data_IF_891476951180
#
_entry.id   IF_891476951180
#
_cell.length_a   1.000
_cell.length_b   1.000
_cell.length_c   1.000
_cell.angle_alpha   90.00
_cell.angle_beta   90.00
_cell.angle_gamma   90.00
#
_symmetry.space_group_name_H-M   'P 1'
#
loop_
_entity.id
_entity.type
_entity.pdbx_description
1 polymer ?
#
# COMPACT_ATOMS: atom_id res chain seq x y z
N UNK A 1 2.65 -20.14 -0.46
CA UNK A 1 3.97 -19.50 -0.79
C UNK A 1 3.72 -18.74 -1.92
N UNK A 2 4.09 -17.16 -2.11
CA UNK A 2 3.69 -16.75 -3.38
C UNK A 2 4.43 -16.95 -4.26
N UNK A 3 3.97 -17.63 -5.58
CA UNK A 3 4.99 -18.65 -6.34
C UNK A 3 5.98 -17.15 -6.44
N UNK A 4 7.35 -17.33 -6.23
CA UNK A 4 8.31 -16.72 -6.92
C UNK A 4 9.10 -17.81 -7.97
N UNK A 5 8.79 -18.05 -9.23
CA UNK A 5 9.58 -18.27 -10.17
C UNK A 5 10.78 -17.80 -10.27
N UNK A 6 12.34 -18.31 -9.71
CA UNK A 6 13.43 -18.08 -9.20
C UNK A 6 14.20 -17.23 -10.46
N UNK A 7 13.59 -17.05 -11.72
CA UNK A 7 13.82 -16.12 -12.47
C UNK A 7 13.83 -14.73 -13.05
N UNK A 8 12.69 -14.32 -12.47
CA UNK A 8 11.75 -13.28 -13.02
C UNK A 8 13.06 -11.90 -12.34
N UNK A 9 12.51 -11.05 -13.14
CA UNK A 9 12.59 -9.30 -12.84
C UNK A 9 11.99 -9.22 -12.04
N UNK A 10 11.98 -8.77 -10.58
CA UNK A 10 10.75 -8.28 -9.57
C UNK A 10 10.13 -7.11 -9.91
N UNK A 11 9.23 -7.11 -10.20
CA UNK A 11 7.99 -5.82 -10.81
C UNK A 11 7.55 -4.74 -9.64
N UNK A 12 7.17 -3.38 -9.60
CA UNK A 12 7.36 -2.38 -8.66
C UNK A 12 6.38 -2.99 -8.21
N UNK A 13 4.93 -3.98 -8.76
CA UNK A 13 4.06 -4.82 -7.87
C UNK A 13 3.99 -5.90 -7.10
N UNK A 14 5.55 -7.07 -7.38
CA UNK A 14 5.55 -7.50 -5.99
C UNK A 14 6.54 -7.00 -4.92
N UNK A 15 7.91 -6.10 -5.02
CA UNK A 15 7.71 -5.35 -3.96
C UNK A 15 7.41 -4.60 -3.01
N UNK A 16 6.19 -4.06 -3.46
CA UNK A 16 4.83 -3.45 -2.74
C UNK A 16 3.97 -4.30 -1.93
N UNK A 17 3.69 -5.84 -2.52
CA UNK A 17 3.01 -7.11 -1.75
C UNK A 17 3.91 -7.77 -1.37
N UNK A 18 5.45 -7.58 -1.15
CA UNK A 18 5.93 -8.53 -0.20
C UNK A 18 6.38 -7.69 0.50
N UNK A 19 6.29 -6.16 1.20
CA UNK A 19 6.45 -4.84 1.37
C UNK A 19 5.18 -5.43 2.61
N UNK A 20 4.45 -4.97 1.99
CA UNK A 20 2.79 -4.97 2.70
C UNK A 20 3.33 -6.72 3.95
N UNK A 21 3.27 -7.64 3.42
CA UNK A 21 3.24 -8.87 3.69
C UNK A 21 3.80 -8.49 4.84
N UNK A 22 5.24 -8.53 4.69
CA UNK A 22 6.24 -8.63 5.91
C UNK A 22 6.05 -7.15 7.27
N UNK A 23 5.00 -6.37 6.92
CA UNK A 23 4.80 -5.09 7.60
C UNK A 23 3.45 -4.85 8.14
N UNK A 24 2.22 -5.82 7.42
CA UNK A 24 0.97 -6.06 7.71
C UNK A 24 0.31 -4.72 9.30
N UNK A 25 0.68 -5.83 10.28
CA UNK A 25 0.09 -4.81 11.83
C UNK A 25 0.61 -3.50 11.94
N UNK A 26 1.95 -3.19 11.42
CA UNK A 26 2.57 -1.80 12.06
C UNK A 26 1.84 -1.35 10.39
N UNK A 27 1.78 -1.63 9.24
CA UNK A 27 0.87 -1.01 8.09
C UNK A 27 -0.36 -0.35 8.63
N UNK A 28 -1.12 -1.25 9.27
CA UNK A 28 -2.34 -1.05 9.62
C UNK A 28 -2.29 -0.07 10.94
N UNK A 29 -1.41 -0.17 11.58
CA UNK A 29 -1.34 0.88 13.18
C UNK A 29 -1.02 2.57 12.13
N UNK A 30 -0.19 2.76 11.61
CA UNK A 30 0.55 3.99 10.53
C UNK A 30 -0.41 4.18 10.10
N UNK A 31 -1.30 3.54 9.10
CA UNK A 31 -2.32 4.03 8.26
C UNK A 31 -3.45 4.45 9.45
N UNK A 32 -3.87 3.53 9.72
CA UNK A 32 -5.00 4.58 11.35
C UNK A 32 -4.10 5.95 11.92
N UNK A 33 -3.18 5.77 12.12
CA UNK A 33 -2.74 7.31 12.79
C UNK A 33 -2.79 8.55 11.49
N UNK A 34 -2.31 8.15 10.52
CA UNK A 34 -1.81 8.70 8.76
C UNK A 34 -0.77 9.02 8.97
N UNK A 35 0.12 8.36 9.67
CA UNK A 35 1.71 8.83 9.90
C UNK A 35 2.62 7.94 10.17
N UNK A 36 3.63 7.02 10.40
CA UNK A 36 4.51 6.09 10.51
C UNK A 36 5.52 5.89 9.53
N UNK A 37 6.52 5.06 9.99
CA UNK A 37 7.77 4.62 9.89
C UNK A 37 7.52 3.51 8.26
N UNK A 38 6.41 3.10 8.25
CA UNK A 38 6.11 1.68 7.64
C UNK A 38 5.20 2.45 6.72
N UNK A 39 4.19 3.23 6.46
CA UNK A 39 3.78 3.53 5.63
C UNK A 39 4.30 4.94 4.66
N UNK A 40 5.45 5.55 5.35
CA UNK A 40 6.42 6.09 4.94
C UNK A 40 7.70 5.73 4.02
N UNK A 41 7.72 4.25 4.09
CA UNK A 41 8.43 3.41 3.46
C UNK A 41 7.77 2.73 2.59
N UNK A 42 6.45 2.76 2.57
CA UNK A 42 5.64 1.71 1.96
C UNK A 42 5.26 2.96 0.09
N UNK A 43 5.02 4.11 0.97
CA UNK A 43 5.11 4.88 -0.69
C UNK A 43 6.87 5.28 -1.04
N UNK A 44 7.43 5.38 -0.58
CA UNK A 44 8.84 5.61 -1.22
C UNK A 44 8.78 4.24 -1.86
N UNK A 45 8.56 3.14 -1.57
CA UNK A 45 8.95 1.86 -2.54
C UNK A 45 7.91 1.61 -3.66
N UNK A 46 6.58 2.45 -3.52
CA UNK A 46 5.68 2.65 -4.54
C UNK A 46 5.99 4.08 -5.45
N UNK A 47 7.07 4.58 -4.96
CA UNK A 47 7.98 5.90 -6.03
C UNK A 47 6.93 7.28 -5.76
N UNK A 48 6.18 7.72 -4.73
CA UNK A 48 5.07 8.83 -5.11
C UNK A 48 6.36 9.98 -4.46
N UNK A 49 5.63 10.92 -5.58
CA UNK A 49 6.46 12.14 -4.64
C UNK A 49 6.00 12.68 -3.08
N UNK A 50 6.88 13.70 -2.90
CA UNK A 50 6.10 14.07 -1.54
C UNK A 50 4.74 14.51 -1.03
N UNK A 51 4.57 15.08 -2.16
CA UNK A 51 3.00 15.92 -2.46
C UNK A 51 1.98 14.99 -2.59
N UNK A 52 2.45 14.03 -3.75
CA UNK A 52 1.39 12.69 -3.45
C UNK A 52 1.40 11.91 -2.09
N UNK A 53 2.33 11.63 -1.35
CA UNK A 53 2.92 10.94 0.00
C UNK A 53 2.07 11.58 1.22
N UNK A 54 1.96 12.75 1.08
CA UNK A 54 0.60 13.56 1.99
C UNK A 54 -0.41 13.43 1.41
N UNK A 55 -1.08 13.18 0.27
CA UNK A 55 -2.58 12.94 -0.35
C UNK A 55 -2.89 11.51 0.02
N UNK A 56 -1.83 10.38 0.01
CA UNK A 56 -2.18 9.31 0.40
C UNK A 56 -2.26 8.62 1.68
N UNK A 57 -1.42 9.18 2.31
CA UNK A 57 -1.73 8.98 4.39
C UNK A 57 -3.42 9.74 4.47
N UNK A 58 -3.49 10.42 4.21
CA UNK A 58 -4.72 11.61 4.51
C UNK A 58 -5.84 10.53 3.65
N UNK A 59 -5.62 10.02 2.87
CA UNK A 59 -6.64 9.14 2.13
C UNK A 59 -6.48 7.89 2.65
N UNK A 60 -5.67 7.50 2.64
CA UNK A 60 -5.49 5.71 3.91
C UNK A 60 -6.10 5.99 4.49
N UNK A 61 -5.80 7.38 5.81
CA UNK A 61 -6.64 6.90 6.65
C UNK A 61 -8.14 6.88 7.12
N UNK A 62 -8.69 7.52 5.99
CA UNK A 62 -9.90 7.92 5.92
C UNK A 62 -10.57 6.76 5.30
N UNK A 63 -9.92 5.96 4.87
CA UNK A 63 -10.24 4.69 4.20
C UNK A 63 -9.90 3.51 4.71
N UNK A 64 -9.30 3.34 6.04
CA UNK A 64 -8.80 1.93 6.89
C UNK A 64 -9.76 1.29 6.80
N UNK A 65 -11.31 0.97 7.38
CA UNK A 65 -11.92 0.33 7.24
C UNK A 65 -12.55 -0.36 5.96
N UNK A 66 -12.39 0.15 4.92
CA UNK A 66 -11.80 -0.57 3.46
C UNK A 66 -10.77 -1.12 3.14
N UNK A 67 -9.94 -0.17 3.49
CA UNK A 67 -8.29 -1.24 3.14
C UNK A 67 -8.28 -2.48 4.21
N UNK A 68 -8.40 -2.41 4.92
CA UNK A 68 -8.32 -3.65 5.94
C UNK A 68 -9.59 -4.12 6.58
N UNK A 69 -10.63 -4.49 5.31
CA UNK A 69 -11.73 -5.00 5.15
C UNK A 69 -12.57 -5.98 6.49
N UNK A 70 -11.55 -6.77 6.83
CA UNK A 70 -11.50 -8.45 7.52
C UNK A 70 -10.10 -8.55 8.80
N UNK A 71 -10.60 -9.24 9.42
CA UNK A 71 -9.73 -9.80 10.11
C UNK A 71 -8.73 -10.84 8.90
N UNK A 72 -9.09 -11.30 8.43
CA UNK A 72 -8.54 -12.81 7.29
C UNK A 72 -8.38 -11.99 5.71
N UNK A 73 -8.20 -10.31 5.73
CA UNK A 73 -7.39 -9.34 5.09
C UNK A 73 -6.06 -9.84 4.20
N UNK A 74 -5.43 -10.66 3.17
CA UNK A 74 -4.55 -10.75 2.95
C UNK A 74 -3.83 -9.56 2.20
N UNK A 75 -2.27 -9.95 2.15
CA UNK A 75 -1.17 -8.50 1.61
C UNK A 75 -1.85 -8.20 0.15
N UNK A 76 -2.08 -9.17 -0.38
CA UNK A 76 -2.76 -9.37 -1.63
C UNK A 76 -3.47 -8.23 -1.96
N UNK A 77 -4.74 -8.63 -0.75
CA UNK A 77 -6.48 -7.90 -0.92
C UNK A 77 -5.57 -6.39 -0.38
N UNK A 78 -4.83 -6.15 0.77
CA UNK A 78 -4.59 -4.77 1.20
C UNK A 78 -3.88 -4.29 0.11
N UNK A 79 -3.16 -4.55 -0.80
CA UNK A 79 -2.82 -3.69 -2.19
C UNK A 79 -3.63 -3.63 -3.24
N UNK A 80 -4.36 -4.50 -3.59
CA UNK A 80 -5.80 -4.44 -4.29
C UNK A 80 -6.43 -3.20 -3.56
N UNK A 81 -6.87 -2.98 -2.72
CA UNK A 81 -7.79 -1.85 -2.06
C UNK A 81 -7.06 -0.57 -2.08
N UNK A 82 -5.74 -0.87 -1.81
CA UNK A 82 -4.47 0.56 -1.70
C UNK A 82 -4.56 1.09 -3.30
N UNK A 83 -4.49 0.09 -4.12
CA UNK A 83 -4.54 0.84 -5.38
C UNK A 83 -5.83 1.26 -6.08
N UNK A 84 -6.73 0.60 -5.78
CA UNK A 84 -8.37 0.96 -6.24
C UNK A 84 -8.65 2.78 -5.53
N UNK A 85 -8.25 2.43 -4.44
CA UNK A 85 -8.21 4.00 -3.68
C UNK A 85 -7.58 4.93 -4.84
N UNK A 86 -6.28 4.46 -5.03
CA UNK A 86 -5.12 5.10 -5.80
C UNK A 86 -5.47 5.42 -6.77
N UNK A 87 -6.53 4.69 -7.17
CA UNK A 87 -6.76 4.87 -9.10
C UNK A 87 -8.27 5.83 -8.97
N UNK A 88 -8.86 6.04 -8.07
CA UNK A 88 -10.21 6.61 -7.81
C UNK A 88 -9.86 8.25 -7.28
N UNK A 89 -8.20 8.26 -6.68
CA UNK A 89 -8.42 9.90 -6.81
C UNK A 89 -7.25 10.60 -7.85
N UNK A 90 -7.70 11.46 -7.93
CA UNK A 90 -7.53 12.29 -9.08
C UNK A 90 -5.67 12.51 -8.70
N UNK A 91 -5.33 12.90 -7.74
CA UNK A 91 -4.05 13.29 -7.84
C UNK A 91 -3.25 11.97 -7.24
N UNK A 92 -3.64 11.00 -6.78
CA UNK A 92 -2.78 9.76 -6.90
C UNK A 92 -3.21 8.60 -8.16
N UNK A 93 -3.91 8.83 -9.10
CA UNK A 93 -4.46 7.74 -10.32
C UNK A 93 -2.74 7.73 -11.10
N UNK A 94 -2.02 8.76 -11.35
CA UNK A 94 -0.60 8.26 -11.60
C UNK A 94 -0.12 7.57 -11.17
N UNK A 95 0.02 6.71 -9.75
CA UNK A 95 0.55 6.10 -9.40
C UNK A 95 0.09 4.51 -9.07
N UNK A 96 -1.24 4.20 -9.72
CA UNK A 96 -1.88 2.94 -9.98
C UNK A 96 -1.30 1.95 -10.99
N UNK A 97 -1.27 1.21 -10.33
CA UNK A 97 -0.56 -0.60 -10.88
C UNK A 97 -1.48 -1.11 -11.91
#
# INVERSE_FOLDING_TARGET
>A
TLGCDGNGVITSKEKLAMFIDGNMDNLARDIARGEGETLATLTDVWGMSDEAKAAFNATARNNYASIFASENVTSADVLANLNTMVADQNTLAAYAL
#
